data_IF_164059553284
#
_entry.id   IF_164059553284
#
_cell.length_a   1.000
_cell.length_b   1.000
_cell.length_c   1.000
_cell.angle_alpha   90.00
_cell.angle_beta   90.00
_cell.angle_gamma   90.00
#
_symmetry.space_group_name_H-M   'P 1'
#
loop_
_entity.id
_entity.type
_entity.pdbx_description
1 polymer ?
#
# COMPACT_ATOMS: atom_id res chain seq x y z
N UNK A 1 12.97 4.90 -47.32
CA UNK A 1 12.07 5.23 -45.69
C UNK A 1 10.76 5.44 -46.24
N UNK A 2 9.40 5.15 -46.02
CA UNK A 2 8.26 5.75 -46.30
C UNK A 2 7.65 5.52 -44.89
N UNK A 3 7.27 6.85 -44.05
CA UNK A 3 6.51 7.12 -43.19
C UNK A 3 5.13 6.97 -43.50
N UNK A 4 4.18 6.34 -42.50
CA UNK A 4 2.65 5.87 -42.79
C UNK A 4 2.11 7.12 -41.88
N UNK A 5 1.76 8.28 -41.84
CA UNK A 5 0.99 9.18 -41.71
C UNK A 5 -0.12 9.22 -40.80
N UNK A 6 -0.09 8.95 -39.98
CA UNK A 6 -0.83 8.54 -38.53
C UNK A 6 -2.28 9.43 -38.35
N UNK A 7 -3.29 9.22 -39.55
CA UNK A 7 -4.31 10.71 -39.30
C UNK A 7 -5.04 10.43 -37.82
N UNK A 8 -5.57 11.29 -37.10
CA UNK A 8 -6.34 11.55 -36.09
C UNK A 8 -7.40 11.77 -36.32
N UNK A 9 -8.24 12.11 -37.50
CA UNK A 9 -9.64 11.80 -37.74
C UNK A 9 -10.40 10.87 -37.49
N UNK A 10 -10.00 9.79 -37.39
CA UNK A 10 -10.54 8.76 -36.95
C UNK A 10 -10.99 8.33 -35.37
N UNK A 11 -10.38 9.06 -34.84
CA UNK A 11 -10.71 9.09 -33.55
C UNK A 11 -11.90 9.52 -33.20
N UNK A 12 -11.85 10.98 -33.53
CA UNK A 12 -13.70 11.88 -33.01
C UNK A 12 -14.73 11.48 -33.67
N UNK A 13 -14.76 10.42 -34.89
CA UNK A 13 -15.84 10.22 -35.30
C UNK A 13 -16.68 9.13 -34.36
N UNK A 14 -15.57 8.37 -33.64
CA UNK A 14 -16.05 7.32 -32.79
C UNK A 14 -16.65 7.71 -31.50
N UNK A 15 -16.11 9.01 -30.97
CA UNK A 15 -16.90 9.51 -30.04
C UNK A 15 -17.53 10.51 -30.05
N UNK A 16 -17.43 11.14 -31.17
CA UNK A 16 -19.08 11.54 -31.71
C UNK A 16 -19.92 10.28 -31.73
N UNK A 17 -19.94 9.21 -31.95
CA UNK A 17 -20.86 8.65 -32.49
C UNK A 17 -21.17 7.66 -30.92
N UNK A 18 -20.37 7.67 -30.06
CA UNK A 18 -20.76 7.14 -28.74
C UNK A 18 -21.22 8.02 -28.11
N UNK A 19 -21.05 9.30 -27.95
CA UNK A 19 -21.95 10.50 -27.16
C UNK A 19 -23.36 10.51 -27.51
N UNK A 20 -23.71 10.23 -28.82
CA UNK A 20 -25.11 10.40 -29.69
C UNK A 20 -25.56 9.35 -29.12
N UNK A 21 -25.06 8.30 -28.91
CA UNK A 21 -25.77 6.81 -28.25
C UNK A 21 -26.17 6.97 -26.83
N UNK A 22 -24.99 7.41 -26.40
CA UNK A 22 -25.15 7.28 -25.15
C UNK A 22 -26.75 8.51 -24.83
N UNK A 23 -26.64 9.57 -25.48
CA UNK A 23 -28.02 10.97 -25.53
C UNK A 23 -29.02 9.85 -25.85
N UNK A 24 -28.93 9.50 -26.99
CA UNK A 24 -29.99 8.35 -27.20
C UNK A 24 -30.45 7.29 -26.13
N UNK A 25 -30.01 6.63 -25.91
CA UNK A 25 -30.26 5.74 -24.41
C UNK A 25 -30.76 6.28 -23.50
N UNK A 26 -30.20 7.48 -22.89
CA UNK A 26 -30.30 8.15 -21.38
C UNK A 26 -31.68 9.21 -22.02
N UNK A 27 -32.15 9.58 -23.24
CA UNK A 27 -33.66 10.00 -23.04
C UNK A 27 -34.36 9.56 -23.17
N UNK A 28 -34.30 8.17 -24.00
CA UNK A 28 -35.33 6.78 -24.05
C UNK A 28 -35.61 6.25 -22.63
N UNK A 29 -34.97 6.50 -21.44
CA UNK A 29 -34.94 5.76 -20.20
C UNK A 29 -35.91 7.06 -19.56
N UNK A 30 -35.26 8.12 -19.61
CA UNK A 30 -36.02 9.52 -19.15
C UNK A 30 -37.28 9.51 -19.76
N UNK A 31 -38.12 8.94 -20.71
CA UNK A 31 -39.29 9.35 -21.46
C UNK A 31 -39.96 8.12 -21.07
N UNK A 32 -39.60 6.92 -20.47
CA UNK A 32 -40.47 6.20 -20.02
C UNK A 32 -41.30 6.38 -18.48
N UNK A 33 -42.43 5.59 -18.49
CA UNK A 33 -43.73 5.39 -17.40
C UNK A 33 -42.23 4.98 -16.17
N UNK A 34 -41.49 4.31 -16.92
CA UNK A 34 -40.57 3.36 -15.29
C UNK A 34 -39.53 4.60 -15.14
N UNK A 35 -39.46 6.08 -15.40
CA UNK A 35 -38.51 6.86 -14.98
C UNK A 35 -38.66 7.17 -13.65
N UNK A 36 -39.64 7.60 -12.81
CA UNK A 36 -39.61 7.25 -11.47
C UNK A 36 -38.77 5.96 -10.93
N UNK A 37 -38.80 5.08 -11.12
CA UNK A 37 -38.37 4.08 -10.97
C UNK A 37 -36.96 3.98 -10.80
N UNK A 38 -36.56 4.44 -12.01
CA UNK A 38 -34.93 4.71 -12.48
C UNK A 38 -34.32 5.53 -11.00
N UNK A 39 -34.99 6.69 -10.99
CA UNK A 39 -34.63 7.54 -10.21
C UNK A 39 -34.39 7.23 -8.38
N UNK A 40 -35.33 6.30 -8.16
CA UNK A 40 -35.72 5.82 -6.87
C UNK A 40 -34.28 4.40 -6.87
N UNK A 41 -33.80 3.88 -7.97
CA UNK A 41 -32.62 3.13 -7.92
C UNK A 41 -31.62 4.13 -8.07
N UNK A 42 -31.51 4.92 -8.70
CA UNK A 42 -30.13 5.93 -8.70
C UNK A 42 -30.03 6.42 -7.28
N UNK A 43 -31.36 6.98 -6.61
CA UNK A 43 -31.00 7.85 -5.21
C UNK A 43 -30.74 6.72 -4.23
N UNK A 44 -30.91 5.43 -3.92
CA UNK A 44 -30.83 4.18 -3.35
C UNK A 44 -29.29 3.34 -3.48
N UNK A 45 -28.72 3.17 -4.58
CA UNK A 45 -27.66 3.03 -4.82
C UNK A 45 -26.32 4.10 -4.39
N UNK A 46 -26.69 5.33 -4.61
CA UNK A 46 -26.18 6.65 -3.91
C UNK A 46 -26.06 6.92 -2.59
N UNK A 47 -27.26 6.19 -1.96
CA UNK A 47 -27.29 6.26 0.12
C UNK A 47 -26.51 4.90 0.34
N UNK A 48 -26.13 3.92 -0.38
CA UNK A 48 -25.85 2.77 0.10
C UNK A 48 -24.46 2.64 0.18
N UNK A 49 -23.95 3.91 -1.02
CA UNK A 49 -22.64 3.93 -1.33
C UNK A 49 -21.73 5.02 -0.32
N UNK A 50 -22.39 5.78 0.00
CA UNK A 50 -22.40 7.31 1.37
C UNK A 50 -22.34 6.63 2.46
N UNK A 51 -23.31 5.46 2.66
CA UNK A 51 -23.07 4.88 4.20
C UNK A 51 -21.91 3.78 4.22
N UNK A 52 -21.30 3.15 2.79
CA UNK A 52 -20.31 2.70 2.96
C UNK A 52 -18.50 3.24 3.30
N UNK A 53 -19.03 4.14 2.77
CA UNK A 53 -17.38 5.56 2.72
C UNK A 53 -17.73 6.00 4.02
N UNK A 54 -18.67 6.35 5.01
CA UNK A 54 -19.36 6.48 5.42
C UNK A 54 -18.08 5.83 6.93
N UNK A 55 -19.15 4.31 6.44
CA UNK A 55 -18.39 3.17 7.67
C UNK A 55 -17.00 2.73 7.66
N UNK A 56 -16.36 2.49 5.99
CA UNK A 56 -15.29 2.79 5.62
C UNK A 56 -14.32 3.99 6.32
N UNK A 57 -14.24 5.23 6.58
CA UNK A 57 -13.79 5.90 7.44
C UNK A 57 -13.77 5.90 8.79
N UNK A 58 -14.84 5.98 9.09
CA UNK A 58 -14.79 5.48 10.67
C UNK A 58 -14.58 3.80 11.37
N UNK A 59 -14.59 3.02 10.31
CA UNK A 59 -13.65 1.56 10.85
C UNK A 59 -12.58 1.95 11.00
N UNK A 60 -11.48 2.75 10.50
CA UNK A 60 -10.32 3.10 10.79
C UNK A 60 -10.09 4.07 11.91
N UNK A 61 -9.71 3.56 12.91
CA UNK A 61 -9.89 5.01 13.75
C UNK A 61 -8.49 5.72 13.80
N UNK A 62 -8.89 7.19 13.58
CA UNK A 62 -7.49 8.06 13.18
C UNK A 62 -6.47 7.52 13.72
N UNK A 63 -5.38 7.03 13.37
CA UNK A 63 -4.11 6.59 13.05
C UNK A 63 -3.59 7.82 13.63
N UNK A 64 -3.17 8.28 14.69
CA UNK A 64 -2.73 9.57 14.80
C UNK A 64 -0.93 8.92 14.43
N UNK A 65 -0.63 9.53 13.38
CA UNK A 65 0.48 9.67 12.84
C UNK A 65 1.34 10.85 13.95
N UNK A 66 1.49 9.88 14.93
CA UNK A 66 2.39 10.96 15.84
C UNK A 66 4.16 11.55 15.69
N UNK A 67 3.95 11.23 14.23
CA UNK A 67 5.91 11.69 13.99
C UNK A 67 6.09 10.04 13.07
N UNK A 68 7.03 10.68 12.79
CA UNK A 68 8.13 9.29 11.85
C UNK A 68 9.35 8.72 12.48
N UNK A 69 9.34 7.78 11.76
CA UNK A 69 10.89 6.64 12.92
C UNK A 69 11.71 6.40 11.09
N UNK A 70 13.00 6.20 11.60
CA UNK A 70 13.91 6.28 10.52
C UNK A 70 14.36 4.72 10.63
N UNK A 71 14.31 3.78 9.63
CA UNK A 71 14.52 2.85 9.26
C UNK A 71 16.38 2.66 8.44
N UNK A 72 17.15 2.07 8.76
CA UNK A 72 18.66 2.50 7.85
C UNK A 72 18.79 0.49 7.76
N UNK A 73 19.18 0.69 6.43
CA UNK A 73 19.31 -1.00 5.98
C UNK A 73 20.82 -0.91 5.74
N UNK A 74 22.20 -0.89 5.81
CA UNK A 74 23.27 -1.35 5.31
C UNK A 74 23.58 -2.72 4.87
N UNK A 75 22.86 -3.24 3.70
CA UNK A 75 23.23 -4.73 3.21
C UNK A 75 24.12 -4.54 1.79
N UNK A 76 25.34 -5.02 1.58
CA UNK A 76 26.14 -5.13 0.17
C UNK A 76 25.77 -3.72 -0.77
N UNK A 77 24.65 -2.64 -1.24
CA UNK A 77 24.88 -2.13 -2.29
C UNK A 77 24.63 -0.75 -1.41
N UNK A 78 25.36 -0.63 0.02
CA UNK A 78 25.30 0.72 0.63
C UNK A 78 24.00 0.75 1.35
N UNK A 79 24.35 1.84 2.37
CA UNK A 79 23.27 2.37 3.04
C UNK A 79 21.91 3.04 2.40
N UNK A 80 20.42 2.28 2.89
CA UNK A 80 19.25 2.74 2.23
C UNK A 80 18.78 3.46 3.81
N UNK A 81 18.22 4.39 3.42
CA UNK A 81 17.27 5.46 4.47
C UNK A 81 16.16 5.20 4.23
N UNK A 82 15.06 4.37 5.09
CA UNK A 82 13.78 5.09 5.10
C UNK A 82 13.33 5.69 5.91
N UNK A 83 12.50 6.61 6.06
CA UNK A 83 11.42 7.33 6.67
C UNK A 83 9.89 7.42 6.55
N UNK A 84 9.60 6.72 7.63
CA UNK A 84 7.58 6.51 7.39
C UNK A 84 7.31 6.76 8.75
N UNK A 85 6.04 7.39 8.57
CA UNK A 85 4.98 7.14 9.23
C UNK A 85 5.04 6.25 10.93
N UNK A 86 4.96 6.65 11.98
CA UNK A 86 4.43 5.32 12.88
C UNK A 86 3.06 5.02 13.64
N UNK A 87 3.03 4.29 13.22
CA UNK A 87 1.20 4.03 13.64
C UNK A 87 1.09 3.42 14.89
N UNK A 88 -0.16 3.30 15.87
CA UNK A 88 -0.26 3.23 16.95
C UNK A 88 0.00 1.35 17.13
N UNK A 89 0.54 1.08 17.75
CA UNK A 89 1.21 -0.11 17.90
C UNK A 89 2.14 -1.00 16.81
N UNK A 90 2.56 -0.10 15.93
CA UNK A 90 3.80 -0.77 14.76
C UNK A 90 4.92 -1.57 16.07
N UNK A 91 5.30 -2.37 15.29
CA UNK A 91 6.56 -3.08 15.53
C UNK A 91 7.80 -2.67 14.73
N UNK A 92 8.73 -3.59 15.12
CA UNK A 92 9.97 -3.65 14.47
C UNK A 92 10.01 -4.15 12.88
N UNK A 93 8.91 -5.22 13.46
CA UNK A 93 8.74 -6.11 12.10
C UNK A 93 8.07 -5.05 10.98
N UNK A 94 7.24 -4.43 11.60
CA UNK A 94 6.06 -4.02 10.65
C UNK A 94 6.81 -2.52 9.94
N UNK A 95 7.51 -2.11 10.79
CA UNK A 95 8.46 -0.65 10.17
C UNK A 95 9.30 -1.73 8.97
N UNK A 96 10.06 -2.69 9.60
CA UNK A 96 11.14 -3.32 8.19
C UNK A 96 9.37 -3.78 7.06
N UNK A 97 8.79 -4.25 7.44
CA UNK A 97 7.93 -4.78 6.17
C UNK A 97 7.49 -3.40 5.13
N UNK A 98 7.04 -2.42 5.96
CA UNK A 98 6.63 -0.86 5.51
C UNK A 98 7.57 -0.48 4.27
N UNK A 99 8.75 -0.49 5.10
CA UNK A 99 10.40 0.02 4.81
C UNK A 99 10.45 -0.84 3.22
N UNK A 100 9.85 -2.36 3.19
CA UNK A 100 10.29 -3.35 1.89
C UNK A 100 9.29 -2.78 1.17
N UNK A 101 8.16 -3.20 1.39
CA UNK A 101 6.84 -2.41 0.24
C UNK A 101 7.44 -0.84 -0.43
N UNK A 102 8.14 -0.03 0.37
CA UNK A 102 8.51 1.24 -0.60
C UNK A 102 9.32 1.12 -1.22
N UNK A 103 10.63 0.15 -0.67
CA UNK A 103 11.88 0.01 -1.17
C UNK A 103 11.94 -0.79 -2.25
N UNK A 104 11.12 -1.53 -2.89
CA UNK A 104 11.03 -2.67 -3.08
C UNK A 104 11.85 -4.08 -2.71
N UNK A 105 12.24 -4.11 -1.56
CA UNK A 105 13.06 -4.75 -1.22
C UNK A 105 12.53 -5.91 -0.55
N UNK A 106 12.46 -7.14 -1.25
CA UNK A 106 11.72 -9.01 -0.85
C UNK A 106 11.94 -8.96 0.69
N UNK A 107 11.45 -9.38 1.35
CA UNK A 107 11.68 -10.15 2.42
C UNK A 107 10.94 -11.33 2.93
N UNK A 108 11.20 -12.32 3.21
CA UNK A 108 10.39 -13.85 3.78
C UNK A 108 10.87 -13.42 4.95
N UNK A 109 9.74 -13.82 5.64
CA UNK A 109 9.28 -13.73 7.02
C UNK A 109 8.48 -14.78 7.77
N UNK A 110 9.00 -15.87 8.95
CA UNK A 110 8.35 -16.44 9.42
C UNK A 110 7.85 -16.02 11.20
N UNK A 111 6.27 -16.41 12.02
CA UNK A 111 5.94 -16.04 13.07
C UNK A 111 5.86 -17.06 13.38
N UNK A 112 6.76 -18.36 14.23
CA UNK A 112 6.55 -19.26 14.90
C UNK A 112 5.24 -19.52 16.17
N UNK A 113 4.94 -20.45 16.50
CA UNK A 113 4.46 -20.68 17.38
C UNK A 113 4.11 -20.16 18.82
N UNK A 114 5.43 -20.25 18.83
CA UNK A 114 6.30 -19.35 20.59
C UNK A 114 6.11 -17.89 20.17
N UNK A 115 5.63 -17.25 19.16
CA UNK A 115 5.26 -16.07 18.57
C UNK A 115 6.87 -15.10 18.62
N UNK A 116 7.59 -16.14 18.02
CA UNK A 116 9.24 -15.65 17.64
C UNK A 116 9.22 -15.31 16.23
N UNK A 117 10.27 -14.35 15.81
CA UNK A 117 10.33 -13.46 14.42
C UNK A 117 11.41 -14.39 14.04
N UNK A 118 10.99 -15.30 12.68
CA UNK A 118 12.43 -15.46 11.96
C UNK A 118 12.36 -14.94 10.26
N UNK A 119 13.56 -14.30 10.13
CA UNK A 119 13.76 -13.52 9.04
C UNK A 119 14.57 -14.75 8.50
N UNK A 120 13.58 -15.16 7.31
CA UNK A 120 14.35 -16.36 6.15
C UNK A 120 14.99 -15.66 5.08
N UNK A 121 14.77 -14.29 4.33
CA UNK A 121 15.23 -14.04 3.75
C UNK A 121 15.21 -12.56 3.44
N UNK A 122 15.82 -11.33 3.18
CA UNK A 122 16.11 -10.23 2.84
C UNK A 122 16.17 -10.28 1.43
N UNK A 123 15.89 -9.36 0.18
CA UNK A 123 16.35 -9.25 -1.19
C UNK A 123 17.18 -10.78 -2.21
N UNK A 124 16.24 -12.04 -2.04
CA UNK A 124 16.94 -12.83 -2.71
C UNK A 124 18.11 -13.84 -2.24
N UNK A 125 18.37 -13.12 -0.71
CA UNK A 125 19.42 -13.79 0.05
C UNK A 125 18.74 -14.95 0.95
N UNK A 126 18.56 -15.75 0.60
CA UNK A 126 17.69 -16.89 0.86
C UNK A 126 18.62 -18.15 1.71
N UNK A 127 18.69 -19.37 2.54
CA UNK A 127 19.27 -20.54 2.79
C UNK A 127 20.74 -19.76 2.80
N UNK A 128 21.68 -18.92 2.77
CA UNK A 128 23.08 -18.51 2.81
C UNK A 128 22.73 -16.64 3.52
N UNK A 129 21.63 -16.41 4.11
CA UNK A 129 21.88 -15.34 5.49
C UNK A 129 23.20 -15.29 5.53
N UNK A 130 24.06 -14.33 5.74
CA UNK A 130 25.56 -14.58 6.60
C UNK A 130 24.93 -15.11 7.82
N UNK A 131 25.58 -15.69 8.57
CA UNK A 131 24.65 -16.11 10.22
C UNK A 131 25.24 -14.42 10.99
N UNK A 132 25.07 -13.26 10.25
CA UNK A 132 25.26 -12.07 11.02
C UNK A 132 24.26 -10.87 10.06
N UNK A 133 22.85 -10.87 10.26
CA UNK A 133 22.45 -9.70 10.15
C UNK A 133 22.01 -9.65 11.46
N UNK A 134 22.77 -8.26 11.75
CA UNK A 134 22.63 -7.78 13.28
C UNK A 134 20.98 -6.65 13.47
N UNK A 135 20.29 -6.46 14.31
CA UNK A 135 19.29 -5.52 14.10
C UNK A 135 19.97 -4.81 15.67
N UNK A 136 19.51 -3.32 15.11
CA UNK A 136 19.79 -2.43 16.26
C UNK A 136 18.47 -1.53 16.17
N UNK A 137 17.97 -0.82 17.47
CA UNK A 137 16.81 0.13 17.73
C UNK A 137 17.23 1.17 18.67
N UNK A 138 17.62 2.12 17.92
CA UNK A 138 18.21 3.37 18.77
C UNK A 138 19.45 3.14 19.65
N UNK A 139 20.46 2.24 18.74
CA UNK A 139 21.55 1.57 19.01
C UNK A 139 22.34 0.97 19.67
N UNK A 140 20.95 0.45 20.46
CA UNK A 140 20.85 -1.10 21.08
C UNK A 140 20.37 -2.18 20.15
N UNK A 141 21.61 -3.08 20.16
CA UNK A 141 21.19 -4.31 19.69
C UNK A 141 20.25 -5.12 20.04
N UNK A 142 19.30 -5.59 19.10
CA UNK A 142 17.98 -6.03 19.57
C UNK A 142 17.81 -7.95 19.12
N UNK A 143 17.38 -8.44 19.62
CA UNK A 143 17.38 -10.16 19.15
C UNK A 143 16.24 -10.31 17.43
N UNK A 144 16.52 -10.46 16.82
CA UNK A 144 15.67 -10.69 15.57
C UNK A 144 14.57 -11.68 15.81
N UNK A 145 14.71 -12.37 17.02
CA UNK A 145 13.14 -13.58 17.39
C UNK A 145 11.83 -12.48 18.14
N UNK A 146 12.35 -10.88 18.30
CA UNK A 146 11.20 -10.71 19.33
C UNK A 146 11.07 -9.33 18.20
N UNK A 147 11.38 -9.05 16.80
CA UNK A 147 11.01 -8.34 16.08
C UNK A 147 9.56 -7.52 15.60
N UNK A 148 8.87 -8.52 16.79
CA UNK A 148 7.14 -8.67 16.58
C UNK A 148 6.47 -8.34 17.69
N UNK A 149 7.48 -8.34 18.54
CA UNK A 149 7.49 -7.96 19.90
C UNK A 149 7.58 -6.27 20.40
N UNK A 150 8.35 -6.11 19.67
CA UNK A 150 9.47 -4.41 20.06
C UNK A 150 8.33 -3.22 19.59
N UNK A 151 8.31 -2.43 20.14
CA UNK A 151 7.57 -1.90 19.31
C UNK A 151 8.07 -0.63 19.21
N UNK A 152 8.04 -0.40 17.90
CA UNK A 152 8.26 1.37 17.42
C UNK A 152 7.57 2.68 17.97
N UNK A 153 8.47 3.80 18.56
CA UNK A 153 7.94 5.12 18.53
C UNK A 153 8.58 6.01 17.91
N UNK A 154 7.96 7.36 17.88
CA UNK A 154 7.96 8.17 17.20
C UNK A 154 9.94 8.76 17.32
N UNK A 155 10.58 9.43 16.20
CA UNK A 155 12.19 9.51 16.37
C UNK A 155 12.93 8.20 16.57
N UNK A 156 12.31 7.27 16.52
CA UNK A 156 13.40 5.47 16.50
C UNK A 156 13.91 5.41 15.44
N UNK A 157 15.25 5.45 15.67
CA UNK A 157 15.65 4.62 14.60
C UNK A 157 16.58 3.07 14.54
N UNK A 158 15.53 2.84 13.59
CA UNK A 158 16.07 0.99 13.48
C UNK A 158 17.33 0.97 12.26
N UNK A 159 18.48 0.18 12.80
CA UNK A 159 19.46 0.11 11.31
C UNK A 159 19.19 -1.46 11.78
N UNK A 160 19.87 -2.11 10.45
CA UNK A 160 20.20 -3.27 9.57
C UNK A 160 21.29 -3.46 9.50
N UNK A 161 22.32 -4.24 9.66
CA UNK A 161 24.14 -4.05 9.48
C UNK A 161 23.78 -5.68 9.44
N UNK A 162 24.90 -5.94 8.06
CA UNK A 162 25.75 -7.19 7.71
C UNK A 162 27.15 -7.06 8.53
N UNK A 163 27.24 -8.19 9.85
CA UNK A 163 28.30 -8.41 10.85
C UNK A 163 29.24 -9.38 9.81
#
# INVERSE_FOLDING_TARGET
>A
MKYKKFSLSTYSSKFLNLRKLIEFRLSKILRGTEAPLVWFLLILTLSISAVFIIWSITAYPDLKSAGTATLIISIENGPRMFQGEVTENMTVLDALIASAAAGQIHIRYYIRPDNTTEIAEINGYGSALPKNLAFYLNRGRINSEDLNKIKVQVGDIIEINQE
#
